data_IF_660234831283
#
_entry.id   IF_660234831283
#
_cell.length_a   1.000
_cell.length_b   1.000
_cell.length_c   1.000
_cell.angle_alpha   90.00
_cell.angle_beta   90.00
_cell.angle_gamma   90.00
#
_symmetry.space_group_name_H-M   'P 1'
#
loop_
_entity.id
_entity.type
_entity.pdbx_description
1 polymer ?
#
# COMPACT_ATOMS: atom_id res chain seq x y z
N UNK A 1 22.51 -13.00 -22.64
CA UNK A 1 21.94 -12.54 -21.74
C UNK A 1 22.79 -13.28 -20.56
N UNK A 2 23.17 -12.13 -19.72
CA UNK A 2 23.99 -12.46 -18.95
C UNK A 2 22.81 -12.94 -17.53
N UNK A 3 23.57 -14.41 -17.18
CA UNK A 3 22.88 -14.93 -15.99
C UNK A 3 23.10 -13.81 -14.67
N UNK A 4 22.53 -13.12 -14.29
CA UNK A 4 22.80 -12.43 -13.27
C UNK A 4 22.58 -13.66 -12.13
N UNK A 5 23.51 -13.76 -11.47
CA UNK A 5 23.64 -14.41 -10.38
C UNK A 5 22.90 -13.72 -9.00
N UNK A 6 21.60 -14.60 -8.96
CA UNK A 6 20.29 -14.18 -8.18
C UNK A 6 20.69 -14.39 -6.93
N UNK A 7 21.68 -13.22 -5.88
CA UNK A 7 22.05 -13.46 -4.71
C UNK A 7 21.23 -13.63 -3.71
N UNK A 8 21.31 -14.22 -2.77
CA UNK A 8 20.35 -15.17 -2.09
C UNK A 8 20.46 -14.11 -0.56
N UNK A 9 19.64 -13.35 -0.20
CA UNK A 9 19.64 -12.17 1.12
C UNK A 9 18.88 -13.73 2.18
N UNK A 10 19.79 -13.17 3.40
CA UNK A 10 19.01 -13.80 4.33
C UNK A 10 17.40 -13.38 4.60
N UNK A 11 16.88 -14.37 5.60
CA UNK A 11 15.56 -13.67 5.61
C UNK A 11 15.52 -12.61 6.52
N UNK A 12 16.17 -12.28 7.49
CA UNK A 12 15.55 -11.63 8.51
C UNK A 12 16.44 -10.22 8.01
N UNK A 13 16.93 -10.42 7.09
CA UNK A 13 17.97 -8.83 5.96
C UNK A 13 16.67 -8.25 5.13
N UNK A 14 16.34 -9.43 4.62
CA UNK A 14 15.28 -9.44 3.83
C UNK A 14 14.28 -8.78 4.25
N UNK A 15 13.20 -8.74 5.50
CA UNK A 15 12.45 -8.54 5.72
C UNK A 15 12.56 -7.11 6.97
N UNK A 16 13.77 -7.28 7.41
CA UNK A 16 14.36 -5.91 7.80
C UNK A 16 14.50 -4.30 6.43
N UNK A 17 14.82 -5.24 5.34
CA UNK A 17 15.26 -4.34 3.98
C UNK A 17 13.78 -3.74 3.28
N UNK A 18 12.70 -3.64 3.92
CA UNK A 18 11.25 -3.60 3.34
C UNK A 18 10.52 -2.38 4.16
N UNK A 19 10.75 -1.07 3.78
CA UNK A 19 9.87 -0.02 4.73
C UNK A 19 9.35 0.44 4.11
N UNK A 20 7.97 1.13 4.28
CA UNK A 20 6.81 1.88 3.89
C UNK A 20 7.52 2.89 2.93
N UNK A 21 7.71 2.52 1.37
CA UNK A 21 7.74 3.48 1.11
C UNK A 21 6.69 4.32 0.04
N UNK A 22 7.22 5.69 -0.59
CA UNK A 22 6.33 7.10 -0.94
C UNK A 22 6.95 7.26 -2.58
N UNK A 23 7.86 6.67 -2.78
CA UNK A 23 8.55 7.17 -4.06
C UNK A 23 8.49 5.63 -4.69
N UNK A 24 7.08 5.70 -5.66
CA UNK A 24 6.93 4.13 -6.40
C UNK A 24 7.35 4.22 -7.75
N UNK A 25 8.20 3.56 -8.29
CA UNK A 25 8.66 3.05 -9.82
C UNK A 25 7.20 2.58 -10.52
N UNK A 26 7.09 3.07 -11.73
CA UNK A 26 6.52 2.87 -12.63
C UNK A 26 6.53 1.70 -13.75
N UNK A 27 8.24 1.05 -13.16
CA UNK A 27 8.64 -0.30 -14.07
C UNK A 27 7.41 -1.25 -14.00
N UNK A 28 7.31 -2.14 -15.11
CA UNK A 28 6.55 -2.96 -14.90
C UNK A 28 6.81 -4.04 -14.20
N UNK A 29 6.01 -4.81 -13.81
CA UNK A 29 6.53 -6.10 -12.63
C UNK A 29 5.57 -7.34 -13.73
N UNK A 30 5.99 -8.71 -13.68
CA UNK A 30 5.63 -9.48 -14.70
C UNK A 30 5.14 -10.21 -13.30
N UNK A 31 3.77 -10.62 -13.73
CA UNK A 31 1.90 -10.85 -13.07
C UNK A 31 3.01 -12.65 -11.95
N UNK A 32 3.86 -13.20 -13.06
CA UNK A 32 4.47 -14.76 -11.70
C UNK A 32 5.01 -14.17 -10.43
N UNK A 33 5.98 -12.55 -10.39
CA UNK A 33 6.18 -12.26 -9.14
C UNK A 33 5.26 -11.85 -8.15
N UNK A 34 3.74 -11.10 -8.70
CA UNK A 34 2.79 -10.70 -8.02
C UNK A 34 2.10 -12.19 -7.64
N UNK A 35 2.18 -13.09 -8.08
CA UNK A 35 1.83 -14.73 -7.94
C UNK A 35 2.38 -15.27 -6.95
N UNK A 36 3.69 -14.94 -7.09
CA UNK A 36 4.85 -15.62 -5.60
C UNK A 36 4.07 -14.64 -4.69
N UNK A 37 3.88 -13.29 -4.76
CA UNK A 37 3.62 -12.76 -3.31
C UNK A 37 2.31 -13.29 -2.84
N UNK A 38 1.20 -13.68 -3.50
CA UNK A 38 0.03 -13.81 -3.23
C UNK A 38 -0.05 -15.43 -2.86
N UNK A 39 0.62 -16.17 -3.20
CA UNK A 39 1.29 -17.41 -2.49
C UNK A 39 1.79 -16.97 -1.24
N UNK A 40 2.42 -16.87 -1.17
CA UNK A 40 3.02 -16.40 0.08
C UNK A 40 2.06 -15.63 1.33
N UNK A 41 1.13 -14.60 0.63
CA UNK A 41 0.46 -14.05 1.92
C UNK A 41 -0.73 -14.87 2.39
N UNK A 42 -1.37 -16.12 1.61
CA UNK A 42 -2.21 -16.82 1.98
C UNK A 42 -1.94 -18.18 2.78
N UNK A 43 -0.40 -17.98 3.33
CA UNK A 43 0.06 -18.87 4.32
C UNK A 43 -0.44 -18.14 5.68
N UNK A 44 -0.98 -16.92 6.06
CA UNK A 44 -1.16 -16.27 7.12
C UNK A 44 -2.16 -17.04 8.23
N UNK A 45 -1.87 -17.32 9.17
CA UNK A 45 -3.05 -18.05 10.02
C UNK A 45 -4.53 -17.40 9.74
N UNK A 46 -5.38 -18.34 9.84
CA UNK A 46 -6.80 -17.97 9.99
C UNK A 46 -7.80 -18.35 10.87
N UNK A 47 -8.90 -18.30 11.64
CA UNK A 47 -9.52 -18.46 12.53
C UNK A 47 -10.42 -20.11 11.84
N UNK A 48 -10.16 -20.96 12.09
CA UNK A 48 -11.02 -22.24 11.93
C UNK A 48 -10.48 -22.76 10.60
N UNK A 49 -8.82 -21.96 9.95
CA UNK A 49 -8.51 -22.30 8.31
C UNK A 49 -9.64 -21.70 7.37
N UNK A 50 -10.17 -20.58 7.73
CA UNK A 50 -11.78 -20.36 7.04
C UNK A 50 -11.47 -19.46 5.63
N UNK A 51 -10.10 -19.13 5.65
CA UNK A 51 -9.20 -18.01 4.68
C UNK A 51 -10.23 -16.87 4.15
N UNK A 52 -10.84 -16.18 4.77
CA UNK A 52 -12.06 -14.95 4.57
C UNK A 52 -11.54 -13.67 3.84
N UNK A 53 -10.10 -13.94 2.71
CA UNK A 53 -9.72 -12.98 2.62
C UNK A 53 -10.33 -13.00 0.69
N UNK A 54 -9.88 -11.94 -0.12
CA UNK A 54 -9.63 -11.80 -1.35
C UNK A 54 -8.71 -11.15 -1.79
N UNK A 55 -7.93 -11.30 -3.30
CA UNK A 55 -7.08 -9.73 -3.32
C UNK A 55 -7.58 -9.53 -4.45
N UNK A 56 -7.30 -8.55 -4.62
CA UNK A 56 -7.91 -7.61 -5.68
C UNK A 56 -6.53 -6.82 -6.29
N UNK A 57 -6.42 -7.53 -7.45
CA UNK A 57 -5.41 -7.35 -8.65
C UNK A 57 -5.64 -6.32 -9.39
N UNK A 58 -5.05 -4.89 -9.02
CA UNK A 58 -5.45 -3.38 -10.03
C UNK A 58 -4.29 -3.05 -10.94
N UNK A 59 -4.21 -3.39 -12.25
CA UNK A 59 -3.52 -3.35 -13.18
C UNK A 59 -3.92 -2.21 -14.35
N UNK A 60 -5.19 -1.99 -14.26
CA UNK A 60 -5.85 -1.35 -15.59
C UNK A 60 -5.41 0.07 -15.54
N UNK A 61 -4.71 1.28 -15.98
CA UNK A 61 -4.16 2.53 -15.99
C UNK A 61 -5.59 3.27 -15.78
N UNK A 62 -6.27 3.24 -16.51
CA UNK A 62 -8.22 4.32 -16.32
C UNK A 62 -8.53 4.05 -15.08
N UNK A 63 -8.42 3.05 -14.23
CA UNK A 63 -8.77 2.62 -13.11
C UNK A 63 -8.15 2.92 -12.12
N UNK A 64 -6.85 2.98 -12.54
CA UNK A 64 -6.15 4.11 -11.00
C UNK A 64 -6.25 5.07 -11.35
N UNK A 65 -6.45 5.84 -12.45
CA UNK A 65 -6.50 7.06 -12.99
C UNK A 65 -7.50 7.32 -11.89
N UNK A 66 -8.98 7.20 -11.93
CA UNK A 66 -10.06 7.21 -11.31
C UNK A 66 -10.22 7.14 -10.11
N UNK A 67 -9.57 6.41 -9.62
CA UNK A 67 -9.26 6.25 -8.10
C UNK A 67 -8.15 7.14 -7.11
N UNK A 68 -7.07 7.14 -7.85
CA UNK A 68 -6.46 8.38 -7.81
C UNK A 68 -6.55 9.67 -7.54
N UNK A 69 -7.90 10.03 -8.50
CA UNK A 69 -8.26 11.72 -8.28
C UNK A 69 -9.31 11.76 -6.68
N UNK A 70 -10.11 10.49 -6.61
CA UNK A 70 -10.80 10.42 -5.13
C UNK A 70 -9.64 10.55 -3.90
N UNK A 71 -9.08 9.86 -4.04
CA UNK A 71 -7.51 9.37 -3.22
C UNK A 71 -7.35 10.94 -2.87
N UNK A 72 -7.16 11.81 -4.08
CA UNK A 72 -5.77 12.71 -4.05
C UNK A 72 -6.92 14.13 -3.47
N UNK A 73 -8.34 14.13 -3.90
CA UNK A 73 -9.15 14.49 -2.70
C UNK A 73 -9.39 14.67 -1.43
N UNK A 74 -9.26 13.09 -1.18
CA UNK A 74 -9.55 12.89 0.34
C UNK A 74 -8.25 13.77 0.49
N UNK A 75 -7.18 13.04 0.56
CA UNK A 75 -5.41 13.65 0.89
C UNK A 75 -5.51 15.65 0.92
N UNK A 76 -6.55 15.98 0.19
CA UNK A 76 -6.50 17.32 0.16
C UNK A 76 -7.50 18.11 1.09
N UNK A 77 -8.21 17.21 1.47
CA UNK A 77 -9.09 17.32 2.20
C UNK A 77 -8.80 17.30 3.82
N UNK A 78 -7.81 16.06 3.97
CA UNK A 78 -7.23 15.35 5.49
C UNK A 78 -6.07 16.80 5.69
N UNK A 79 -5.48 16.55 4.83
CA UNK A 79 -3.43 17.04 4.97
C UNK A 79 -3.27 18.46 4.11
N UNK A 80 -4.15 18.81 3.43
CA UNK A 80 -4.16 19.72 2.37
C UNK A 80 -4.04 20.97 2.60
N UNK A 81 -5.16 21.11 3.33
CA UNK A 81 -5.33 22.31 4.11
C UNK A 81 -4.23 22.34 5.35
N UNK A 82 -3.78 22.21 5.61
CA UNK A 82 -2.22 22.27 6.76
C UNK A 82 -1.20 22.47 6.15
N UNK A 83 -1.21 22.52 4.93
CA UNK A 83 0.35 22.12 3.94
C UNK A 83 1.12 23.91 4.40
N UNK A 84 0.77 24.56 4.42
CA UNK A 84 1.50 25.59 4.24
C UNK A 84 1.85 25.93 5.89
N UNK A 85 1.12 25.50 7.03
CA UNK A 85 1.35 26.19 8.27
C UNK A 85 2.81 24.70 8.60
N UNK A 86 2.57 23.77 8.30
CA UNK A 86 3.46 22.44 8.02
C UNK A 86 4.67 22.82 7.74
N UNK A 87 4.65 23.26 6.25
CA UNK A 87 6.06 24.01 5.81
C UNK A 87 6.50 24.62 6.56
N UNK A 88 6.44 25.52 7.28
CA UNK A 88 6.58 26.70 7.80
C UNK A 88 6.84 26.53 9.13
N UNK A 89 6.58 25.16 9.33
CA UNK A 89 6.67 24.67 11.19
C UNK A 89 5.80 25.53 12.17
N UNK A 90 4.99 25.64 11.23
CA UNK A 90 3.43 26.53 12.66
C UNK A 90 2.91 25.45 12.85
N UNK A 91 2.42 24.45 12.26
CA UNK A 91 1.52 23.28 12.53
C UNK A 91 1.81 22.77 13.74
N UNK A 92 0.94 23.48 15.48
CA UNK A 92 1.28 22.64 16.52
C UNK A 92 0.92 21.26 16.32
N UNK A 93 0.07 20.53 15.55
CA UNK A 93 -0.37 18.82 15.54
C UNK A 93 0.19 18.17 14.44
N UNK A 94 1.64 18.80 13.86
CA UNK A 94 2.30 18.00 13.23
C UNK A 94 3.39 17.26 13.88
N UNK A 95 3.98 16.17 13.63
CA UNK A 95 4.61 15.37 14.99
C UNK A 95 5.80 14.37 13.84
N UNK A 96 5.82 14.83 12.39
CA UNK A 96 6.36 13.82 11.47
C UNK A 96 7.71 15.26 10.43
N UNK A 97 7.08 16.02 10.60
CA UNK A 97 7.76 17.78 10.12
C UNK A 97 7.67 17.70 8.09
N UNK A 98 8.10 18.82 7.89
CA UNK A 98 7.97 19.45 6.51
C UNK A 98 8.55 18.08 5.42
N UNK A 99 9.57 17.52 5.49
CA UNK A 99 10.21 15.96 4.81
C UNK A 99 9.30 15.23 5.09
N UNK A 100 8.62 14.40 5.68
CA UNK A 100 7.65 13.30 5.55
C UNK A 100 6.41 13.87 5.35
N UNK A 101 5.47 15.28 5.87
CA UNK A 101 4.66 15.40 4.76
C UNK A 101 4.77 15.84 3.26
N UNK A 102 6.02 16.13 2.66
CA UNK A 102 6.47 16.29 1.38
C UNK A 102 6.29 15.21 0.98
N UNK A 103 7.16 13.93 1.37
CA UNK A 103 6.95 12.39 0.92
C UNK A 103 6.00 11.77 0.90
N UNK A 104 5.00 12.10 1.64
CA UNK A 104 3.91 11.75 1.63
C UNK A 104 2.85 12.75 0.94
N UNK A 105 2.05 13.65 0.51
CA UNK A 105 2.25 14.44 -0.76
C UNK A 105 2.48 13.74 -1.90
N UNK A 106 3.35 13.94 -2.51
CA UNK A 106 4.21 13.40 -3.41
C UNK A 106 3.54 11.51 -3.30
N UNK A 107 3.28 10.44 -3.05
CA UNK A 107 2.34 10.19 -2.94
C UNK A 107 1.34 9.71 -3.44
N UNK A 108 0.22 10.57 -2.54
CA UNK A 108 -0.89 11.34 -2.60
C UNK A 108 -0.89 11.70 -4.34
N UNK A 109 -0.12 12.50 -4.75
CA UNK A 109 -0.20 13.13 -6.22
C UNK A 109 0.48 11.93 -7.29
N UNK A 110 1.15 10.98 -7.01
CA UNK A 110 1.56 9.99 -8.01
C UNK A 110 1.55 8.27 -7.14
N UNK A 111 0.26 8.44 -7.22
CA UNK A 111 0.23 6.84 -6.75
C UNK A 111 0.02 5.53 -7.41
N UNK A 112 -1.27 6.53 -8.21
CA UNK A 112 -1.38 5.59 -10.00
C UNK A 112 -0.29 5.15 -10.61
N UNK A 113 0.51 6.17 -10.77
CA UNK A 113 2.00 5.39 -11.54
C UNK A 113 2.84 4.17 -11.27
N UNK A 114 2.46 3.71 -9.85
CA UNK A 114 2.69 2.37 -9.35
C UNK A 114 2.08 1.05 -10.34
N UNK A 115 3.00 0.23 -10.90
CA UNK A 115 2.14 -0.57 -11.78
C UNK A 115 1.20 -1.33 -11.68
N UNK A 116 1.03 -2.14 -10.19
CA UNK A 116 0.15 -2.31 -9.68
C UNK A 116 -0.10 -2.40 -8.48
N UNK A 117 -1.86 -2.23 -8.26
CA UNK A 117 -2.04 -2.32 -6.31
C UNK A 117 -2.68 -3.69 -6.18
N UNK A 118 -2.03 -3.81 -5.20
CA UNK A 118 -2.93 -4.93 -4.29
C UNK A 118 -3.80 -4.68 -3.57
N UNK A 119 -4.63 -5.16 -3.27
CA UNK A 119 -5.74 -4.80 -1.93
C UNK A 119 -6.06 -5.83 -1.59
N UNK A 120 -5.86 -6.05 0.01
CA UNK A 120 -6.09 -6.89 0.79
C UNK A 120 -7.58 -6.81 1.27
N UNK A 121 -8.73 -7.86 1.01
CA UNK A 121 -9.97 -7.80 1.14
C UNK A 121 -10.53 -8.78 2.32
N UNK A 122 -11.46 -8.46 3.08
CA UNK A 122 -11.76 -8.84 4.04
C UNK A 122 -13.26 -9.09 3.33
N UNK A 123 -13.83 -10.40 3.40
CA UNK A 123 -15.03 -11.55 2.96
C UNK A 123 -16.10 -11.10 3.86
N UNK A 124 -17.08 -11.42 3.32
CA UNK A 124 -18.34 -11.16 4.23
C UNK A 124 -18.29 -10.14 5.32
N UNK A 125 -17.91 -9.06 4.97
CA UNK A 125 -17.66 -7.60 5.99
C UNK A 125 -18.59 -6.55 6.16
N UNK A 126 -18.72 -6.56 4.53
CA UNK A 126 -19.66 -5.37 4.15
C UNK A 126 -20.78 -4.90 4.98
N UNK A 127 -21.83 -6.23 4.94
CA UNK A 127 -22.90 -5.67 6.29
C UNK A 127 -23.19 -6.25 7.19
N UNK A 128 -21.82 -6.81 8.16
CA UNK A 128 -21.29 -6.77 9.39
C UNK A 128 -21.65 -6.21 10.22
N UNK A 129 -22.41 -6.39 11.38
CA UNK A 129 -23.04 -5.91 12.56
C UNK A 129 -22.16 -6.52 13.79
N UNK A 130 -21.44 -7.45 13.57
CA UNK A 130 -20.20 -7.70 14.40
C UNK A 130 -18.84 -7.14 14.64
N UNK A 131 -19.05 -6.27 15.96
CA UNK A 131 -17.38 -5.45 16.17
C UNK A 131 -16.30 -6.36 16.18
N UNK A 132 -16.37 -7.57 16.11
CA UNK A 132 -15.20 -8.54 15.76
C UNK A 132 -15.04 -8.81 14.39
N UNK A 133 -15.54 -8.45 13.70
CA UNK A 133 -15.45 -8.60 12.07
C UNK A 133 -13.99 -8.24 11.57
N UNK A 134 -13.11 -8.45 11.32
CA UNK A 134 -11.89 -8.06 10.94
C UNK A 134 -10.63 -8.56 11.70
N UNK A 135 -10.76 -9.00 13.24
CA UNK A 135 -10.30 -8.76 14.26
C UNK A 135 -9.14 -10.12 14.40
N UNK A 136 -9.27 -11.17 13.34
CA UNK A 136 -8.75 -12.01 13.47
C UNK A 136 -7.50 -12.17 11.79
N UNK A 137 -7.88 -11.23 11.27
CA UNK A 137 -7.02 -11.28 10.17
C UNK A 137 -5.44 -10.28 10.76
N UNK A 138 -4.19 -11.56 10.49
CA UNK A 138 -2.97 -11.71 11.01
C UNK A 138 -1.93 -11.69 9.53
#
# INVERSE_FOLDING_TARGET
MENEEQQSLGLIEALHSTPARRYLSDNPIDMEIVWEILDAAIRGPSGGNNQGWAWLVVKDQVVKDQISEWYREGWNQAYGVRRSKILEGEDAGDTLGPKNFLSAEHLANHIQEAPIWIFAIQRNTASSTNPRAGSSIY
#
